data_IF_981270101316
#
_entry.id   IF_981270101316
#
_cell.length_a   1.000
_cell.length_b   1.000
_cell.length_c   1.000
_cell.angle_alpha   90.00
_cell.angle_beta   90.00
_cell.angle_gamma   90.00
#
_symmetry.space_group_name_H-M   'P 1'
#
loop_
_entity.id
_entity.type
_entity.pdbx_description
1 polymer ?
#
# COMPACT_ATOMS: atom_id res chain seq x y z
N UNK A 1 -19.26 -4.96 -21.48
CA UNK A 1 -19.38 -3.40 -20.63
C UNK A 1 -20.60 -2.62 -21.59
N UNK A 2 -21.63 -2.26 -20.78
CA UNK A 2 -22.11 -1.08 -21.47
C UNK A 2 -22.01 0.13 -21.75
N UNK A 3 -22.36 1.18 -22.44
CA UNK A 3 -21.78 2.67 -22.97
C UNK A 3 -21.52 3.19 -21.75
N UNK A 4 -22.66 3.14 -20.51
CA UNK A 4 -22.50 3.80 -19.34
C UNK A 4 -21.06 3.37 -18.31
N UNK A 5 -21.03 2.19 -18.66
CA UNK A 5 -20.02 1.82 -18.04
C UNK A 5 -18.19 2.50 -18.43
N UNK A 6 -18.31 2.85 -19.66
CA UNK A 6 -17.09 3.33 -20.50
C UNK A 6 -17.32 4.51 -20.04
N UNK A 7 -18.26 5.32 -19.90
CA UNK A 7 -18.58 6.96 -19.54
C UNK A 7 -18.12 6.99 -18.12
N UNK A 8 -18.24 6.19 -17.43
CA UNK A 8 -17.85 6.25 -15.98
C UNK A 8 -16.24 5.78 -15.68
N UNK A 9 -16.06 5.41 -16.37
CA UNK A 9 -14.57 4.31 -16.23
C UNK A 9 -13.86 5.86 -16.56
N UNK A 10 -14.01 6.04 -17.97
CA UNK A 10 -13.21 7.31 -19.02
C UNK A 10 -13.17 8.62 -17.80
N UNK A 11 -14.50 8.74 -17.70
CA UNK A 11 -14.46 9.75 -16.86
C UNK A 11 -14.18 10.49 -15.39
N UNK A 12 -13.81 9.31 -14.60
CA UNK A 12 -12.99 9.05 -13.50
C UNK A 12 -11.95 8.74 -13.87
N UNK A 13 -11.45 8.58 -14.70
CA UNK A 13 -9.91 7.92 -15.10
C UNK A 13 -9.22 9.93 -15.40
N UNK A 14 -9.80 10.47 -16.16
CA UNK A 14 -9.92 11.73 -16.44
C UNK A 14 -9.91 12.68 -15.49
N UNK A 15 -10.75 12.37 -14.83
CA UNK A 15 -10.88 13.31 -13.25
C UNK A 15 -9.90 13.38 -12.20
N UNK A 16 -9.64 11.68 -12.13
CA UNK A 16 -8.07 11.83 -11.36
C UNK A 16 -6.85 12.74 -12.24
N UNK A 17 -6.64 12.56 -13.25
CA UNK A 17 -5.48 13.29 -13.93
C UNK A 17 -5.57 14.47 -14.14
N UNK A 18 -6.90 15.20 -14.12
CA UNK A 18 -7.33 16.56 -14.23
C UNK A 18 -7.25 16.91 -13.12
N UNK A 19 -7.44 16.27 -12.04
CA UNK A 19 -7.35 17.02 -10.51
C UNK A 19 -5.84 16.78 -9.80
N UNK A 20 -5.28 15.52 -10.89
CA UNK A 20 -3.52 15.64 -10.20
C UNK A 20 -2.95 16.15 -10.47
N UNK A 21 -3.14 16.27 -11.95
CA UNK A 21 -2.47 17.90 -12.59
C UNK A 21 -2.32 18.92 -11.76
N UNK A 22 -3.88 19.84 -11.94
CA UNK A 22 -4.10 20.60 -10.92
C UNK A 22 -3.46 21.11 -9.77
N UNK A 23 -3.72 19.97 -8.93
CA UNK A 23 -3.27 20.17 -7.77
C UNK A 23 -1.43 19.91 -7.61
N UNK A 24 -1.38 19.24 -8.15
CA UNK A 24 0.38 19.26 -8.55
C UNK A 24 1.35 20.50 -8.88
N UNK A 25 0.50 21.04 -9.10
CA UNK A 25 1.30 22.68 -9.68
C UNK A 25 1.81 23.24 -8.11
N UNK A 26 3.24 23.63 -8.45
CA UNK A 26 3.95 24.82 -7.59
C UNK A 26 5.38 24.31 -7.32
N UNK A 27 5.42 23.07 -7.16
CA UNK A 27 6.83 22.15 -6.53
C UNK A 27 8.01 22.62 -7.32
N UNK A 28 9.12 23.72 -7.05
CA UNK A 28 10.37 24.15 -7.92
C UNK A 28 11.54 23.52 -7.09
N UNK A 29 11.53 22.66 -6.05
CA UNK A 29 12.47 22.41 -5.40
C UNK A 29 12.76 20.66 -5.00
N UNK A 30 14.37 20.20 -4.92
CA UNK A 30 13.91 18.99 -4.70
C UNK A 30 13.86 18.74 -2.99
N UNK A 31 13.72 19.48 -2.21
CA UNK A 31 13.45 19.45 -0.72
C UNK A 31 11.66 19.38 -0.57
N UNK A 32 11.05 20.22 -1.30
CA UNK A 32 9.43 20.44 -1.82
C UNK A 32 8.94 19.15 -2.72
N UNK A 33 10.17 18.20 -3.60
CA UNK A 33 9.39 16.93 -4.24
C UNK A 33 9.90 16.00 -2.96
N UNK A 34 10.98 15.75 -2.38
CA UNK A 34 11.41 14.96 -1.93
C UNK A 34 10.63 14.70 -0.31
N UNK A 35 10.76 15.53 0.40
CA UNK A 35 10.60 15.87 1.81
C UNK A 35 9.60 16.96 2.47
N UNK A 36 8.48 17.20 1.07
CA UNK A 36 7.78 18.38 1.35
C UNK A 36 8.19 19.59 2.41
N UNK A 37 9.21 19.71 2.35
CA UNK A 37 9.84 20.93 3.37
C UNK A 37 9.64 20.88 4.26
N UNK A 38 9.51 19.12 5.07
CA UNK A 38 9.48 18.80 6.21
C UNK A 38 8.47 19.72 6.92
N UNK A 39 7.25 20.15 6.20
CA UNK A 39 6.45 20.70 7.16
C UNK A 39 4.97 19.92 7.18
N UNK A 40 5.12 18.44 7.14
CA UNK A 40 4.23 17.22 7.39
C UNK A 40 3.40 17.53 8.63
N UNK A 41 2.06 17.92 9.34
CA UNK A 41 1.93 16.85 10.68
C UNK A 41 1.22 15.56 10.74
N UNK A 42 1.62 15.28 11.83
CA UNK A 42 0.96 13.84 11.50
C UNK A 42 -0.02 13.15 11.56
N UNK A 43 -0.69 13.85 10.89
CA UNK A 43 -2.19 13.31 10.81
C UNK A 43 -2.50 12.86 8.98
N UNK A 44 -1.09 13.84 8.72
CA UNK A 44 -0.79 13.57 6.95
C UNK A 44 0.07 13.09 6.57
N UNK A 45 1.05 12.54 7.29
CA UNK A 45 1.99 11.36 7.84
C UNK A 45 1.41 10.23 7.52
N UNK A 46 0.52 10.26 8.95
CA UNK A 46 -0.13 8.78 9.01
C UNK A 46 -1.09 8.63 7.34
N UNK A 47 -1.83 9.58 6.93
CA UNK A 47 -2.38 9.43 5.73
C UNK A 47 -1.39 8.96 4.81
N UNK A 48 -0.66 9.72 4.34
CA UNK A 48 0.51 9.36 3.46
C UNK A 48 0.78 7.81 3.45
N UNK A 49 1.19 7.28 4.32
CA UNK A 49 1.57 5.91 4.60
C UNK A 49 0.44 5.02 4.39
N UNK A 50 -0.78 5.42 5.15
CA UNK A 50 -1.68 4.29 4.86
C UNK A 50 -2.30 4.80 3.40
N UNK A 51 -1.86 5.86 2.54
CA UNK A 51 -2.42 5.78 1.24
C UNK A 51 -1.31 4.52 0.23
N UNK A 52 -0.38 4.74 0.62
CA UNK A 52 0.55 4.13 -0.09
C UNK A 52 0.71 2.53 -0.01
N UNK A 53 0.04 1.69 1.64
CA UNK A 53 -0.57 0.42 1.68
C UNK A 53 -2.01 0.23 0.94
N UNK A 54 -2.22 0.75 0.85
CA UNK A 54 -3.52 0.71 -0.41
C UNK A 54 -3.34 0.75 -1.67
N UNK A 55 -2.90 -0.80 -2.11
CA UNK A 55 -3.07 -0.94 -3.54
C UNK A 55 -3.79 -1.68 -3.82
N UNK A 56 -3.76 -1.87 -5.50
CA UNK A 56 -5.55 -2.37 -6.17
C UNK A 56 -4.88 -3.93 -5.97
N UNK A 57 -3.60 -4.42 -6.02
CA UNK A 57 -3.09 -5.84 -5.22
C UNK A 57 -3.93 -6.35 -3.78
N UNK A 58 -3.84 -5.23 -2.83
CA UNK A 58 -4.63 -5.80 -1.87
C UNK A 58 -6.37 -5.83 -1.89
N UNK A 59 -6.76 -5.12 -2.32
CA UNK A 59 -8.23 -4.81 -2.89
C UNK A 59 -8.91 -6.00 -3.48
N UNK A 60 -8.01 -6.48 -4.31
CA UNK A 60 -8.17 -7.80 -4.92
C UNK A 60 -8.24 -8.85 -3.95
N UNK A 61 -6.52 -9.13 -3.70
CA UNK A 61 -6.06 -10.23 -2.88
C UNK A 61 -6.71 -10.91 -1.69
N UNK A 62 -6.58 -9.88 -1.02
CA UNK A 62 -7.32 -10.20 0.71
C UNK A 62 -8.79 -10.68 0.90
N UNK A 63 -9.44 -10.27 -0.46
CA UNK A 63 -10.98 -10.89 -0.19
C UNK A 63 -10.45 -12.53 -0.75
N UNK A 64 -9.56 -12.43 -1.99
CA UNK A 64 -9.67 -13.87 -2.75
C UNK A 64 -9.33 -14.71 -1.54
N UNK A 65 -8.44 -14.25 -0.63
CA UNK A 65 -7.70 -14.88 0.37
C UNK A 65 -8.91 -15.44 1.17
N UNK A 66 -9.73 -14.75 1.86
CA UNK A 66 -10.79 -14.65 2.90
C UNK A 66 -11.28 -16.10 2.18
N UNK A 67 -11.36 -15.61 0.79
CA UNK A 67 -12.56 -16.82 0.32
C UNK A 67 -11.96 -18.14 0.59
N UNK A 68 -10.64 -18.64 -0.22
CA UNK A 68 -9.73 -19.27 -0.58
C UNK A 68 -9.01 -20.19 1.23
N UNK A 69 -8.78 -19.17 2.12
CA UNK A 69 -8.13 -19.93 3.27
C UNK A 69 -8.51 -19.09 4.35
N UNK A 70 -10.02 -18.09 4.52
CA UNK A 70 -10.00 -17.33 5.42
C UNK A 70 -9.78 -16.59 6.14
N UNK A 71 -9.64 -15.95 7.54
CA UNK A 71 -8.78 -14.66 8.10
C UNK A 71 -8.02 -14.72 8.75
N UNK A 72 -7.44 -16.14 8.50
CA UNK A 72 -5.78 -16.34 9.17
C UNK A 72 -4.83 -15.76 9.12
N UNK A 73 -5.04 -15.32 7.75
CA UNK A 73 -4.00 -13.94 7.17
C UNK A 73 -3.59 -13.08 7.96
N UNK A 74 -4.82 -12.23 8.45
CA UNK A 74 -4.77 -11.50 9.73
C UNK A 74 -3.50 -11.14 10.85
N UNK A 75 -3.06 -12.63 11.18
CA UNK A 75 -2.02 -12.21 12.23
C UNK A 75 -0.94 -11.86 11.54
N UNK A 76 -0.21 -12.22 10.08
CA UNK A 76 0.76 -11.46 9.60
C UNK A 76 0.61 -9.81 10.10
N UNK A 77 -0.46 -9.04 10.10
CA UNK A 77 -0.78 -7.86 10.79
C UNK A 77 -0.03 -7.96 12.40
N UNK A 78 -0.13 -8.53 13.00
CA UNK A 78 0.30 -8.52 14.11
C UNK A 78 1.77 -8.06 14.71
N UNK A 79 2.29 -8.27 13.88
CA UNK A 79 3.70 -8.12 14.27
C UNK A 79 4.18 -6.44 13.19
N UNK A 80 3.01 -5.69 13.24
CA UNK A 80 3.20 -4.48 12.54
C UNK A 80 2.99 -3.29 13.91
N UNK A 81 2.30 -3.60 15.19
CA UNK A 81 2.68 -2.40 15.93
C UNK A 81 3.94 -2.65 16.82
N UNK A 82 4.22 -3.84 16.81
CA UNK A 82 5.84 -4.11 17.49
C UNK A 82 6.80 -3.41 16.89
N UNK A 83 7.01 -3.25 15.15
CA UNK A 83 7.54 -3.03 14.96
C UNK A 83 7.32 -1.13 14.49
N UNK A 84 6.75 -0.85 14.56
CA UNK A 84 5.84 0.75 14.78
C UNK A 84 6.81 1.15 16.06
N UNK A 85 6.47 0.49 17.21
CA UNK A 85 7.23 0.80 18.02
C UNK A 85 8.50 0.98 18.36
N UNK A 86 9.37 0.26 17.55
CA UNK A 86 10.80 0.05 17.66
C UNK A 86 11.17 1.23 16.75
N UNK A 87 10.52 0.88 15.80
CA UNK A 87 10.73 2.16 14.32
C UNK A 87 10.91 3.58 15.28
N UNK A 88 9.35 3.65 15.70
CA UNK A 88 9.58 4.98 16.63
C UNK A 88 10.50 5.22 17.42
N UNK A 89 11.27 4.04 17.96
CA UNK A 89 12.37 4.37 18.94
C UNK A 89 13.68 4.46 18.28
N UNK A 90 13.90 3.90 17.46
CA UNK A 90 15.14 3.77 17.02
C UNK A 90 15.67 4.10 16.13
N UNK A 91 14.51 4.12 14.64
CA UNK A 91 15.14 4.49 13.08
C UNK A 91 14.45 5.98 13.40
N UNK A 92 13.18 6.40 13.74
CA UNK A 92 12.97 7.83 12.97
C UNK A 92 13.98 8.82 13.82
N UNK A 93 14.17 8.71 15.25
CA UNK A 93 15.31 9.80 15.81
C UNK A 93 16.93 9.63 15.28
N UNK A 94 17.34 8.80 14.92
CA UNK A 94 18.28 8.65 13.94
C UNK A 94 18.03 9.20 12.60
N UNK A 95 16.74 9.00 11.78
CA UNK A 95 17.43 9.65 10.82
C UNK A 95 17.36 10.93 11.19
N UNK A 96 15.97 11.58 11.56
CA UNK A 96 16.24 13.07 11.51
C UNK A 96 17.48 13.49 12.39
N UNK A 97 18.16 12.76 13.47
CA UNK A 97 19.51 13.33 13.50
C UNK A 97 20.34 13.54 12.20
N UNK A 98 20.43 12.64 11.55
CA UNK A 98 21.49 12.62 10.33
C UNK A 98 20.93 13.42 9.27
N UNK A 99 19.76 14.00 9.37
CA UNK A 99 19.19 14.82 8.07
C UNK A 99 18.99 14.45 6.84
N UNK A 100 19.27 12.82 6.91
CA UNK A 100 19.00 12.42 5.61
C UNK A 100 17.74 12.37 4.61
N UNK A 101 18.06 12.36 3.57
CA UNK A 101 16.99 12.66 2.25
C UNK A 101 16.66 11.21 2.22
N UNK A 102 17.19 9.71 2.43
CA UNK A 102 16.88 8.42 2.33
C UNK A 102 17.51 7.66 3.26
N UNK A 103 16.73 6.66 3.59
CA UNK A 103 16.90 5.56 4.05
C UNK A 103 18.49 4.84 4.09
N UNK A 104 19.30 4.78 2.56
CA UNK A 104 20.28 4.43 1.88
C UNK A 104 21.74 5.67 2.58
N UNK A 105 21.04 6.33 1.82
CA UNK A 105 22.34 7.48 2.80
C UNK A 105 22.93 7.70 4.17
N UNK A 106 22.08 6.84 5.34
CA UNK A 106 22.07 6.44 6.10
C UNK A 106 22.96 5.52 6.10
N UNK A 107 23.13 4.77 5.46
CA UNK A 107 24.70 3.84 5.37
C UNK A 107 25.58 3.90 4.97
N UNK A 108 25.82 5.12 4.03
CA UNK A 108 26.80 5.84 3.64
C UNK A 108 27.54 6.24 4.98
N UNK A 109 26.87 6.89 5.81
CA UNK A 109 27.27 7.72 6.89
C UNK A 109 27.87 6.76 8.26
N UNK A 110 27.19 5.91 7.88
CA UNK A 110 27.46 4.97 8.83
C UNK A 110 28.93 3.53 8.72
N UNK A 111 28.86 3.30 6.96
CA UNK A 111 29.49 2.38 6.44
C UNK A 111 30.43 2.92 5.77
N UNK A 112 29.97 2.96 4.56
CA UNK A 112 30.70 3.04 3.18
C UNK A 112 30.00 3.35 1.82
N UNK A 113 30.18 4.17 1.05
CA UNK A 113 29.26 4.11 -0.16
C UNK A 113 29.26 2.74 -1.31
N UNK A 114 30.52 2.05 -1.29
CA UNK A 114 29.75 0.49 -1.93
C UNK A 114 29.05 0.05 -0.96
N UNK A 115 28.52 -0.15 0.45
CA UNK A 115 27.45 -0.58 1.19
C UNK A 115 26.14 0.23 0.27
N UNK A 116 26.24 1.48 0.48
CA UNK A 116 25.07 2.52 -0.30
C UNK A 116 24.80 2.13 -1.53
N UNK A 117 25.60 1.82 -2.39
CA UNK A 117 25.12 1.58 -3.45
C UNK A 117 24.52 0.41 -3.81
N UNK A 118 25.43 -1.02 -3.18
CA UNK A 118 24.54 -2.47 -3.37
C UNK A 118 23.34 -2.26 -2.83
N UNK A 119 22.97 -2.29 -2.10
CA UNK A 119 21.68 -1.69 -1.17
C UNK A 119 20.45 -0.59 -1.87
N UNK A 120 21.26 -0.05 -2.39
CA UNK A 120 20.44 0.93 -3.51
C UNK A 120 20.03 0.45 -4.75
N UNK A 121 21.07 -0.84 -5.30
CA UNK A 121 20.52 -1.65 -6.62
C UNK A 121 19.96 -2.51 -6.08
N UNK A 122 20.28 -3.25 -5.43
CA UNK A 122 19.03 -4.95 -4.28
C UNK A 122 17.58 -3.83 -4.55
N UNK A 123 17.51 -2.87 -4.00
CA UNK A 123 16.38 -1.84 -3.78
C UNK A 123 15.46 -1.54 -4.98
N UNK A 124 16.34 -1.04 -6.05
CA UNK A 124 15.61 -0.82 -7.11
C UNK A 124 15.30 -2.13 -8.09
N UNK A 125 15.94 -3.19 -7.49
CA UNK A 125 15.52 -4.39 -8.23
C UNK A 125 14.15 -4.91 -8.11
N UNK A 126 14.11 -4.78 -6.41
CA UNK A 126 13.42 -5.40 -5.89
C UNK A 126 12.30 -4.65 -6.18
N UNK A 127 11.95 -3.06 -5.95
CA UNK A 127 10.88 -2.23 -6.47
C UNK A 127 10.69 -2.44 -8.02
N UNK A 128 11.56 -2.51 -8.67
CA UNK A 128 11.04 -2.92 -10.58
C UNK A 128 10.16 -4.07 -10.63
N UNK A 129 11.05 -5.12 -10.04
CA UNK A 129 9.84 -6.40 -9.33
C UNK A 129 8.45 -5.93 -9.15
N UNK A 130 8.31 -5.12 -8.05
CA UNK A 130 7.01 -4.98 -7.34
C UNK A 130 6.30 -4.41 -7.35
N UNK A 131 7.08 -2.98 -8.80
CA UNK A 131 5.96 -2.72 -9.61
C UNK A 131 5.46 -3.22 -10.83
N UNK A 132 6.61 -4.25 -11.54
CA UNK A 132 5.79 -5.12 -12.35
C UNK A 132 4.52 -6.00 -11.95
N UNK A 133 4.74 -6.52 -10.65
CA UNK A 133 3.78 -7.40 -9.98
C UNK A 133 1.94 -6.01 -9.69
N UNK A 134 2.46 -5.19 -9.13
CA UNK A 134 1.26 -4.09 -8.86
C UNK A 134 0.98 -3.30 -10.08
N UNK A 135 1.13 -3.67 -11.41
CA UNK A 135 0.75 -3.29 -12.74
C UNK A 135 -0.14 -4.45 -13.47
N UNK A 136 0.48 -5.55 -13.73
CA UNK A 136 0.00 -7.43 -13.70
C UNK A 136 -1.64 -7.57 -12.93
N UNK A 137 -1.74 -6.83 -11.91
CA UNK A 137 -2.58 -7.28 -11.17
C UNK A 137 -4.42 -6.52 -11.70
N UNK A 138 -4.01 -5.49 -11.85
CA UNK A 138 -5.08 -4.77 -12.70
C UNK A 138 -5.27 -4.90 -13.93
N UNK A 139 -4.13 -5.05 -14.84
CA UNK A 139 -4.12 -5.44 -16.11
C UNK A 139 -5.10 -6.90 -16.31
N UNK A 140 -4.61 -7.66 -15.20
CA UNK A 140 -5.41 -9.32 -15.67
C UNK A 140 -6.42 -9.08 -15.60
N UNK A 141 -6.92 -8.21 -14.34
CA UNK A 141 -8.34 -7.86 -14.54
C UNK A 141 -9.07 -7.75 -15.58
N UNK A 142 -8.65 -6.28 -15.58
CA UNK A 142 -9.01 -5.82 -17.08
C UNK A 142 -8.88 -6.74 -18.43
N UNK A 143 -7.99 -7.45 -18.64
CA UNK A 143 -8.01 -8.26 -19.52
C UNK A 143 -9.26 -9.13 -19.73
N UNK A 144 -9.65 -9.70 -18.81
CA UNK A 144 -10.69 -10.85 -18.20
C UNK A 144 -11.88 -9.92 -18.50
N UNK A 145 -12.16 -8.58 -18.35
CA UNK A 145 -13.05 -7.75 -18.14
C UNK A 145 -13.77 -7.40 -19.64
N UNK A 146 -12.21 -7.21 -20.48
CA UNK A 146 -12.69 -6.58 -21.73
C UNK A 146 -12.25 -7.65 -22.77
N UNK A 147 -11.92 -8.78 -22.44
CA UNK A 147 -11.61 -10.20 -23.01
C UNK A 147 -10.32 -10.17 -23.93
N UNK A 148 -9.67 -9.24 -23.68
CA UNK A 148 -8.12 -9.07 -24.15
C UNK A 148 -6.66 -9.46 -24.02
N UNK A 149 -6.06 -9.79 -24.91
CA UNK A 149 -4.79 -10.36 -24.04
C UNK A 149 -3.92 -9.69 -23.42
N UNK A 150 -3.64 -10.61 -22.08
CA UNK A 150 -3.33 -9.61 -20.66
C UNK A 150 -1.80 -9.18 -21.07
N UNK A 151 -1.06 -9.58 -21.76
CA UNK A 151 0.18 -9.12 -22.57
C UNK A 151 0.43 -7.08 -23.04
N UNK A 152 -1.20 -7.33 -23.96
CA UNK A 152 -1.12 -6.35 -24.74
C UNK A 152 -2.42 -5.22 -23.77
N UNK A 153 -2.58 -5.42 -22.70
CA UNK A 153 -3.49 -5.11 -21.68
C UNK A 153 -2.03 -4.61 -20.58
N UNK A 154 -1.28 -4.90 -20.32
CA UNK A 154 -0.20 -4.45 -19.30
C UNK A 154 0.69 -3.89 -19.79
N UNK A 155 0.70 -3.76 -21.46
CA UNK A 155 1.89 -3.08 -21.84
C UNK A 155 1.47 -1.66 -21.90
N UNK A 156 -0.33 -1.37 -22.48
CA UNK A 156 -0.60 -0.38 -22.40
C UNK A 156 -0.83 -0.12 -21.36
N UNK A 157 -1.05 -0.35 -20.36
CA UNK A 157 -1.35 -0.27 -18.85
C UNK A 157 -0.16 0.33 -18.44
N UNK A 158 0.90 0.09 -18.47
CA UNK A 158 2.31 0.36 -18.39
C UNK A 158 2.81 1.44 -19.62
N UNK A 159 2.55 1.86 -20.59
CA UNK A 159 2.92 3.21 -21.16
C UNK A 159 2.26 4.68 -20.29
N UNK A 160 0.99 3.78 -20.19
CA UNK A 160 -0.38 5.00 -19.36
C UNK A 160 0.45 5.56 -17.97
N UNK A 161 1.22 4.52 -17.33
CA UNK A 161 1.41 4.73 -16.01
C UNK A 161 2.90 5.43 -15.97
N UNK A 162 3.91 4.97 -17.31
CA UNK A 162 4.90 5.97 -17.51
C UNK A 162 4.51 7.10 -17.81
N UNK A 163 3.93 7.92 -18.45
CA UNK A 163 3.67 9.09 -19.17
C UNK A 163 2.96 9.52 -17.99
N UNK A 164 1.78 9.14 -17.18
CA UNK A 164 1.25 10.06 -16.28
C UNK A 164 1.97 10.16 -14.88
N UNK A 165 3.10 9.14 -14.57
CA UNK A 165 3.92 9.44 -13.83
C UNK A 165 4.59 10.36 -13.96
N UNK A 166 5.40 10.47 -14.99
CA UNK A 166 6.29 11.33 -15.66
C UNK A 166 5.62 12.92 -15.89
N UNK A 167 4.75 12.61 -16.35
CA UNK A 167 4.08 14.03 -16.63
C UNK A 167 3.91 14.71 -15.24
N UNK A 168 2.77 13.81 -14.58
CA UNK A 168 2.49 14.41 -13.11
C UNK A 168 3.45 14.54 -11.63
N UNK A 169 4.27 14.07 -11.80
CA UNK A 169 5.57 14.33 -10.24
C UNK A 169 4.90 13.84 -9.34
N UNK A 170 5.42 13.55 -8.13
CA UNK A 170 5.20 13.01 -7.02
C UNK A 170 3.90 13.73 -6.49
N UNK A 171 3.81 15.05 -6.80
CA UNK A 171 2.53 15.71 -5.77
C UNK A 171 1.18 15.91 -6.69
N UNK A 172 1.42 15.76 -7.91
CA UNK A 172 0.03 15.09 -8.63
C UNK A 172 -0.37 13.89 -8.48
N UNK A 173 0.75 12.62 -8.49
CA UNK A 173 0.35 11.74 -7.91
C UNK A 173 0.00 11.21 -6.72
N UNK A 174 0.27 12.13 -5.52
CA UNK A 174 -0.35 12.00 -4.33
C UNK A 174 -1.75 12.54 -4.02
N UNK A 175 -2.11 13.36 -4.76
CA UNK A 175 -3.52 13.62 -4.57
C UNK A 175 -4.39 13.33 -5.32
N UNK A 176 -4.20 12.36 -6.01
CA UNK A 176 -5.09 11.26 -6.74
C UNK A 176 -5.23 10.06 -6.55
N UNK A 177 -3.85 9.81 -5.77
CA UNK A 177 -3.90 8.94 -4.98
C UNK A 177 -4.74 8.92 -3.59
N UNK A 178 -5.30 10.15 -3.37
CA UNK A 178 -5.89 10.57 -2.10
C UNK A 178 -7.53 10.34 -2.50
N UNK A 179 -8.24 10.39 -3.74
CA UNK A 179 -9.14 10.41 -4.39
C UNK A 179 -9.64 8.66 -4.92
N UNK A 180 -8.67 8.19 -5.42
CA UNK A 180 -9.12 7.01 -6.09
C UNK A 180 -8.77 5.73 -4.41
N UNK A 181 -8.27 6.27 -3.48
CA UNK A 181 -8.51 5.46 -1.94
C UNK A 181 -10.05 5.71 -1.61
N UNK A 182 -10.63 7.08 -1.71
CA UNK A 182 -11.57 6.88 -1.41
C UNK A 182 -13.09 5.95 -2.25
N UNK A 183 -12.38 6.74 -3.42
CA UNK A 183 -13.66 5.62 -4.48
C UNK A 183 -13.08 4.46 -4.13
N UNK A 184 -12.46 3.45 -3.82
CA UNK A 184 -11.96 2.33 -3.76
C UNK A 184 -12.82 1.79 -2.34
N UNK A 185 -12.67 2.70 -1.08
CA UNK A 185 -13.27 2.57 0.23
C UNK A 185 -15.01 2.59 -0.63
N UNK A 186 -15.72 3.21 -0.74
CA UNK A 186 -16.68 3.08 -1.14
C UNK A 186 -17.42 2.41 -1.62
N UNK A 187 -16.50 2.08 -2.94
CA UNK A 187 -16.86 0.59 -4.15
C UNK A 187 -16.86 -0.62 -3.12
N UNK A 188 -16.06 -0.71 -2.12
CA UNK A 188 -15.70 -1.90 -1.42
C UNK A 188 -16.71 -1.50 0.01
N UNK A 189 -17.06 -0.92 0.33
CA UNK A 189 -18.64 -0.93 1.39
C UNK A 189 -19.97 -1.20 0.62
N UNK A 190 -19.87 -0.65 -0.86
CA UNK A 190 -21.29 -1.00 -1.44
C UNK A 190 -21.09 -2.35 -2.14
N UNK A 191 -20.15 -2.77 -2.53
CA UNK A 191 -20.03 -4.07 -2.63
C UNK A 191 -20.31 -5.06 -1.57
N UNK A 192 -19.71 -4.85 -0.28
CA UNK A 192 -20.25 -5.46 1.12
C UNK A 192 -21.62 -5.44 1.27
N UNK A 193 -22.23 -4.22 0.66
CA UNK A 193 -23.56 -4.30 1.28
C UNK A 193 -24.49 -5.25 -0.03
N UNK A 194 -23.98 -5.02 -1.41
CA UNK A 194 -24.87 -5.56 -2.38
C UNK A 194 -24.71 -7.04 -2.15
N UNK A 195 -23.65 -7.59 -1.74
CA UNK A 195 -23.59 -9.10 -1.05
C UNK A 195 -24.31 -9.05 -0.17
N UNK A 196 -24.35 -8.93 1.02
CA UNK A 196 -25.52 -8.99 1.82
C UNK A 196 -26.57 -8.94 1.34
N UNK A 197 -27.14 -8.27 0.49
CA UNK A 197 -28.70 -7.89 -0.02
C UNK A 197 -28.65 -9.52 -1.17
N UNK A 198 -27.39 -9.89 -1.58
CA UNK A 198 -27.85 -10.76 -2.35
C UNK A 198 -27.83 -12.28 -2.08
N UNK A 199 -27.88 -12.08 -0.67
CA UNK A 199 -28.20 -13.59 0.11
C UNK A 199 -28.95 -13.95 0.06
N UNK A 200 -29.72 -15.02 0.32
CA UNK A 200 -31.18 -15.50 0.31
C UNK A 200 -31.76 -14.73 1.45
N UNK A 201 -33.15 -14.81 1.42
CA UNK A 201 -34.08 -13.81 2.14
C UNK A 201 -34.00 -14.69 3.59
N UNK A 202 -33.54 -16.16 3.68
CA UNK A 202 -34.18 -17.02 4.71
C UNK A 202 -32.16 -16.67 5.85
N UNK A 203 -31.82 -16.28 4.63
CA UNK A 203 -29.55 -15.92 5.51
C UNK A 203 -29.55 -14.66 5.69
N UNK A 204 -29.23 -14.59 7.15
CA UNK A 204 -29.26 -13.31 7.43
C UNK A 204 -27.56 -12.51 7.89
N UNK A 205 -26.81 -11.84 7.81
CA UNK A 205 -25.36 -11.76 8.28
C UNK A 205 -24.83 -12.29 9.07
N UNK A 206 -25.88 -12.81 9.86
CA UNK A 206 -25.02 -13.67 11.58
C UNK A 206 -24.94 -15.08 10.76
N UNK A 207 -25.87 -15.36 10.05
CA UNK A 207 -25.50 -17.07 9.72
C UNK A 207 -25.04 -17.36 8.90
N UNK A 208 -24.68 -16.26 7.43
CA UNK A 208 -23.63 -16.18 6.81
C UNK A 208 -22.50 -16.50 7.50
N UNK A 209 -22.31 -15.61 8.45
CA UNK A 209 -20.60 -15.86 9.26
C UNK A 209 -20.46 -17.27 10.31
N UNK A 210 -21.66 -17.34 10.61
CA UNK A 210 -22.11 -18.63 11.21
C UNK A 210 -21.33 -20.26 10.34
N UNK A 211 -21.87 -19.95 8.94
CA UNK A 211 -21.33 -20.66 7.87
C UNK A 211 -19.95 -21.15 7.70
N UNK A 212 -19.69 -19.22 7.89
CA UNK A 212 -17.77 -19.22 7.61
C UNK A 212 -17.16 -19.79 8.58
N UNK A 213 -17.79 -19.79 9.59
CA UNK A 213 -17.04 -20.32 11.01
C UNK A 213 -17.00 -21.89 10.61
N UNK A 214 -18.32 -22.57 10.86
CA UNK A 214 -18.03 -23.94 10.64
C UNK A 214 -17.30 -24.81 9.62
N UNK A 215 -16.94 -23.84 8.43
CA UNK A 215 -16.41 -23.89 7.05
C UNK A 215 -14.67 -23.75 7.62
N UNK A 216 -14.51 -23.11 8.97
CA UNK A 216 -12.81 -22.97 9.39
C UNK A 216 -12.78 -21.67 8.34
N UNK A 217 -13.32 -20.77 8.18
CA UNK A 217 -13.01 -19.77 7.75
C UNK A 217 -12.77 -18.47 8.29
N UNK A 218 -13.43 -18.35 9.71
CA UNK A 218 -13.34 -16.85 10.68
C UNK A 218 -12.08 -17.35 11.37
N UNK A 219 -11.69 -18.61 11.57
CA UNK A 219 -10.31 -18.80 12.16
C UNK A 219 -9.51 -17.73 11.96
N UNK A 220 -9.63 -16.54 12.91
CA UNK A 220 -8.43 -15.32 12.49
C UNK A 220 -7.21 -15.54 13.27
N UNK A 221 -7.46 -16.45 14.14
CA UNK A 221 -6.31 -17.09 15.42
C UNK A 221 -5.70 -18.44 15.28
N UNK A 222 -4.49 -18.73 14.93
CA UNK A 222 -4.16 -19.87 15.14
C UNK A 222 -2.51 -20.29 16.13
N UNK A 223 -3.10 -20.23 17.53
CA UNK A 223 -1.80 -20.72 18.48
C UNK A 223 -0.74 -21.76 18.14
N UNK A 224 -1.12 -22.77 17.69
CA UNK A 224 -0.54 -23.73 17.57
C UNK A 224 0.64 -23.51 16.25
N UNK A 225 1.97 -23.79 17.24
CA UNK A 225 3.04 -23.15 16.39
C UNK A 225 3.68 -25.11 15.45
N UNK A 226 3.74 -24.37 14.18
CA UNK A 226 3.88 -25.39 12.84
C UNK A 226 4.23 -24.64 12.21
N UNK A 227 5.82 -24.57 11.76
CA UNK A 227 6.73 -23.91 10.52
C UNK A 227 6.38 -24.38 9.28
N UNK A 228 5.45 -25.08 8.87
CA UNK A 228 4.81 -25.57 7.27
C UNK A 228 3.25 -24.68 7.74
N UNK A 229 3.16 -24.61 8.71
CA UNK A 229 1.85 -23.86 8.23
C UNK A 229 2.07 -21.88 8.60
N UNK A 230 1.40 -21.68 7.18
CA UNK A 230 1.78 -20.28 6.46
C UNK A 230 1.28 -19.01 7.54
N UNK A 231 0.07 -19.17 8.47
CA UNK A 231 -0.43 -18.39 9.08
C UNK A 231 -1.02 -18.89 10.22
N UNK A 232 -0.11 -18.78 11.18
CA UNK A 232 -0.21 -19.40 12.90
C UNK A 232 0.64 -17.80 13.36
N UNK A 233 -0.56 -17.38 14.56
CA UNK A 233 0.63 -17.00 15.51
C UNK A 233 2.06 -15.88 15.80
N UNK A 234 2.44 -17.19 15.36
CA UNK A 234 4.24 -16.99 15.78
C UNK A 234 5.04 -16.78 14.45
N UNK A 235 4.29 -17.16 13.21
CA UNK A 235 4.45 -16.06 11.65
C UNK A 235 4.14 -15.02 11.91
N UNK A 236 2.87 -14.32 12.09
CA UNK A 236 2.70 -13.35 11.83
C UNK A 236 3.22 -12.22 13.30
N UNK A 237 3.69 -12.91 14.35
CA UNK A 237 4.63 -11.70 15.52
C UNK A 237 5.98 -11.93 14.93
N UNK A 238 6.72 -12.91 14.57
CA UNK A 238 7.72 -12.55 14.67
C UNK A 238 8.15 -12.14 12.89
N UNK A 239 8.01 -13.55 12.09
CA UNK A 239 8.00 -13.19 10.41
C UNK A 239 7.27 -11.67 9.88
N UNK A 240 6.27 -11.72 10.47
CA UNK A 240 5.05 -10.35 10.00
C UNK A 240 6.39 -8.87 10.95
N UNK A 241 6.73 -9.28 11.98
CA UNK A 241 7.55 -8.25 12.77
C UNK A 241 8.80 -7.82 11.90
N UNK A 242 9.31 -8.61 11.47
CA UNK A 242 10.88 -8.23 10.72
C UNK A 242 10.31 -8.31 9.45
N UNK A 243 9.52 -8.45 8.43
CA UNK A 243 8.91 -7.66 7.51
C UNK A 243 8.39 -6.64 7.80
N UNK A 244 7.23 -6.10 8.79
CA UNK A 244 7.01 -4.78 8.78
C UNK A 244 8.24 -3.65 9.08
N UNK A 245 8.84 -4.56 9.80
CA UNK A 245 10.82 -3.41 10.53
C UNK A 245 11.12 -3.16 8.92
N UNK A 246 11.82 -4.57 8.14
CA UNK A 246 12.16 -3.80 6.90
C UNK A 246 11.63 -3.18 5.87
N UNK A 247 10.32 -3.26 5.82
CA UNK A 247 9.24 -2.54 4.85
C UNK A 247 9.59 -1.11 5.37
N UNK A 248 9.17 -0.64 6.43
CA UNK A 248 8.59 0.70 7.03
C UNK A 248 9.77 1.19 7.64
N UNK A 249 10.89 0.51 8.09
CA UNK A 249 12.41 0.65 8.38
C UNK A 249 13.69 0.82 7.26
N UNK A 250 13.40 0.31 6.23
CA UNK A 250 14.49 0.66 5.24
C UNK A 250 13.90 1.02 3.49
N UNK A 251 12.90 0.24 3.54
CA UNK A 251 11.91 0.88 1.94
C UNK A 251 11.68 2.27 1.86
N UNK A 252 12.57 2.95 0.67
CA UNK A 252 12.42 4.68 0.61
C UNK A 252 10.99 4.91 0.33
N UNK A 253 9.87 4.02 -0.12
CA UNK A 253 8.81 4.81 -0.31
C UNK A 253 7.88 4.90 1.09
N UNK A 254 8.33 4.13 2.12
CA UNK A 254 7.33 4.37 3.51
C UNK A 254 8.79 5.43 4.37
N UNK A 255 9.85 5.18 4.61
CA UNK A 255 10.80 5.96 5.11
C UNK A 255 10.79 7.58 4.96
N UNK A 256 10.31 7.71 3.15
CA UNK A 256 10.68 9.02 2.79
C UNK A 256 9.17 9.87 3.31
N UNK A 257 8.49 8.99 3.55
CA UNK A 257 6.88 9.74 4.31
C UNK A 257 6.86 10.55 5.80
N UNK A 258 7.63 9.59 6.55
CA UNK A 258 7.87 9.72 7.91
C UNK A 258 9.27 10.64 8.47
N UNK A 259 10.66 10.58 6.99
CA UNK A 259 10.86 11.74 7.02
C UNK A 259 10.55 13.78 6.60
N UNK A 260 9.29 13.29 6.38
CA UNK A 260 8.73 14.36 5.34
C UNK A 260 8.15 15.30 6.72
N UNK A 261 7.78 14.59 7.96
CA UNK A 261 7.31 15.10 9.16
C UNK A 261 7.87 16.57 9.76
N UNK A 262 7.17 17.52 10.58
CA UNK A 262 7.48 18.70 11.36
C UNK A 262 8.54 18.89 12.00
N UNK A 263 8.52 17.31 12.69
CA UNK A 263 9.39 17.15 14.06
C UNK A 263 9.15 15.37 13.93
N UNK A 264 10.38 15.16 14.93
CA UNK A 264 10.41 13.66 15.04
C UNK A 264 9.09 12.72 16.20
N UNK A 265 8.32 13.75 16.83
CA UNK A 265 7.04 13.67 17.27
C UNK A 265 5.98 13.51 16.21
N UNK A 266 6.06 14.42 15.04
CA UNK A 266 5.08 13.94 14.53
C UNK A 266 5.66 12.88 13.39
N UNK A 267 6.60 12.77 13.39
CA UNK A 267 6.89 11.49 12.06
C UNK A 267 6.84 9.61 12.96
N UNK A 268 7.02 9.71 14.10
CA UNK A 268 6.08 8.92 15.52
C UNK A 268 5.14 9.07 15.24
N UNK A 269 3.87 9.74 15.76
CA UNK A 269 2.58 9.77 15.64
C UNK A 269 1.70 9.44 14.19
N UNK A 270 2.45 10.02 12.94
CA UNK A 270 2.42 9.04 11.79
C UNK A 270 2.78 8.10 11.86
N UNK A 271 3.51 7.42 12.62
CA UNK A 271 3.85 5.96 12.42
C UNK A 271 2.84 5.07 13.25
N UNK A 272 2.11 5.73 14.42
CA UNK A 272 1.37 5.17 14.79
C UNK A 272 -0.32 5.00 15.22
N UNK A 273 -0.30 5.94 14.54
CA UNK A 273 -1.95 5.85 14.17
C UNK A 273 -2.22 6.31 12.79
#
# INVERSE_FOLDING_TARGET
MSALDWVVLIGTLATFVAYGVWRGRGSRDLQGYLLAGRSLAWPTVALSIMATQASPITFLSTPGQGFSDGLRFVQFYFGLPLAMVVLCAIAVPVYARMKVFTAYEYLEGRFDSKTRTLTTVLFLIQRGLGAGFTLYAPALILSVILGWDVRWTSAALGVLVVIYTTTGGNKAVSHAHFLQFLIIMGTMALAFVLIVRSLPREVGLLDATRLAGHLGRMNAVNLHFDPNDRYNLWSGLIGGFFLQLSYFGTDQSQVGRYLAGQSVAHSRLGLLF
#
